data_IF_840008228823
#
_entry.id   IF_840008228823
#
_cell.length_a   1.000
_cell.length_b   1.000
_cell.length_c   1.000
_cell.angle_alpha   90.00
_cell.angle_beta   90.00
_cell.angle_gamma   90.00
#
_symmetry.space_group_name_H-M   'P 1'
#
loop_
_entity.id
_entity.type
_entity.pdbx_description
1 polymer ?
#
# COMPACT_ATOMS: atom_id res chain seq x y z
N UNK A 1 8.35 -16.73 -2.27
CA UNK A 1 8.80 -15.25 -1.76
C UNK A 1 9.36 -15.62 -0.55
N UNK A 2 10.30 -16.33 0.10
CA UNK A 2 10.58 -16.55 1.63
C UNK A 2 10.57 -15.24 1.88
N UNK A 3 9.60 -14.51 2.99
CA UNK A 3 9.50 -13.24 4.08
C UNK A 3 10.58 -13.51 5.32
N UNK A 4 11.09 -12.53 5.38
CA UNK A 4 12.02 -12.21 6.83
C UNK A 4 10.73 -12.01 7.55
N UNK A 5 10.82 -12.68 8.55
CA UNK A 5 9.81 -12.39 9.52
C UNK A 5 9.83 -12.04 10.73
N UNK A 6 11.62 -11.44 10.69
CA UNK A 6 11.83 -10.92 11.98
C UNK A 6 11.91 -8.79 11.72
N UNK A 7 11.68 -8.86 9.84
CA UNK A 7 11.53 -7.55 9.65
C UNK A 7 10.19 -7.46 8.96
N UNK A 8 9.70 -8.24 8.84
CA UNK A 8 7.85 -8.14 8.47
C UNK A 8 7.19 -9.16 8.62
N UNK A 9 5.47 -8.86 9.18
CA UNK A 9 4.56 -9.28 9.74
C UNK A 9 3.57 -9.34 8.43
N UNK A 10 2.97 -10.80 8.68
CA UNK A 10 1.86 -11.12 7.25
C UNK A 10 1.11 -11.12 8.41
N UNK A 11 -0.38 -10.38 7.53
CA UNK A 11 -1.75 -9.67 8.04
C UNK A 11 -2.36 -10.44 6.95
N UNK A 12 -3.66 -11.18 7.39
CA UNK A 12 -4.70 -10.79 6.49
C UNK A 12 -5.95 -10.25 7.01
N UNK A 13 -6.29 -9.83 5.63
CA UNK A 13 -7.39 -8.52 5.47
C UNK A 13 -8.36 -8.99 4.38
N UNK A 14 -9.39 -8.75 3.77
CA UNK A 14 -10.38 -8.50 2.70
C UNK A 14 -10.49 -7.41 2.68
N UNK A 15 -10.44 -7.67 1.20
CA UNK A 15 -10.85 -6.19 0.54
C UNK A 15 -11.72 -6.54 -0.80
N UNK A 16 -12.87 -5.11 -0.46
CA UNK A 16 -13.64 -5.69 -1.83
C UNK A 16 -13.19 -5.55 -3.22
N UNK A 17 -13.92 -6.54 -3.93
CA UNK A 17 -12.98 -6.86 -5.38
C UNK A 17 -12.98 -5.79 -6.20
N UNK A 18 -13.68 -4.56 -6.39
CA UNK A 18 -13.23 -3.13 -6.98
C UNK A 18 -12.09 -2.78 -6.57
N UNK A 19 -11.76 -2.92 -5.42
CA UNK A 19 -10.34 -2.29 -4.39
C UNK A 19 -9.43 -3.26 -5.18
N UNK A 20 -9.55 -4.75 -5.21
CA UNK A 20 -8.66 -5.88 -5.57
C UNK A 20 -7.84 -5.67 -7.14
N UNK A 21 -9.52 -5.36 -8.02
CA UNK A 21 -9.15 -4.70 -9.32
C UNK A 21 -8.36 -3.79 -9.73
N UNK A 22 -8.82 -2.33 -9.06
CA UNK A 22 -7.82 -1.25 -8.76
C UNK A 22 -6.45 -1.98 -8.84
N UNK A 23 -6.49 -2.54 -7.61
CA UNK A 23 -4.63 -2.54 -7.04
C UNK A 23 -3.68 -3.46 -8.25
N UNK A 24 -4.82 -4.39 -9.49
CA UNK A 24 -4.22 -5.16 -9.98
C UNK A 24 -4.23 -3.92 -11.44
N UNK A 25 -4.67 -3.28 -11.69
CA UNK A 25 -4.80 -2.33 -12.51
C UNK A 25 -3.60 -1.43 -12.56
N UNK A 26 -3.29 -1.18 -11.22
CA UNK A 26 -1.63 -0.64 -10.58
C UNK A 26 -0.83 -1.02 -10.79
N UNK A 27 -0.83 -2.11 -10.38
CA UNK A 27 0.51 -3.55 -10.54
C UNK A 27 1.12 -3.80 -11.90
N UNK A 28 -0.23 -3.81 -12.91
CA UNK A 28 0.12 -3.84 -14.12
C UNK A 28 0.43 -2.61 -15.23
N UNK A 29 0.09 -1.98 -14.83
CA UNK A 29 0.55 -0.18 -15.40
C UNK A 29 1.78 -0.25 -14.83
N UNK A 30 2.08 0.13 -12.98
CA UNK A 30 3.81 0.16 -12.79
C UNK A 30 4.73 -0.75 -13.55
N UNK A 31 4.03 -1.66 -13.49
CA UNK A 31 5.31 -3.02 -13.77
C UNK A 31 5.81 -3.71 -12.72
N UNK A 32 5.06 -3.56 -11.40
CA UNK A 32 6.04 -3.97 -10.72
C UNK A 32 5.74 -5.63 -11.13
N UNK A 33 7.01 -6.15 -9.31
CA UNK A 33 7.58 -7.20 -9.44
C UNK A 33 6.10 -8.57 -9.12
N UNK A 34 5.43 -8.02 -8.14
CA UNK A 34 4.25 -8.71 -7.41
C UNK A 34 3.31 -7.90 -6.96
N UNK A 35 2.09 -8.04 -6.51
CA UNK A 35 0.97 -7.74 -6.21
C UNK A 35 0.98 -7.29 -4.54
N UNK A 36 2.07 -7.75 -3.90
CA UNK A 36 2.09 -7.50 -2.86
C UNK A 36 2.85 -5.54 -2.49
N UNK A 37 3.80 -5.83 -3.42
CA UNK A 37 4.66 -4.89 -3.72
C UNK A 37 3.71 -3.74 -4.01
N UNK A 38 2.71 -3.66 -5.04
CA UNK A 38 1.46 -2.63 -5.47
C UNK A 38 0.99 -2.84 -4.35
N UNK A 39 0.15 -3.52 -3.26
CA UNK A 39 -0.52 -3.05 -1.88
C UNK A 39 0.33 -1.93 -1.21
N UNK A 40 1.94 -2.35 -0.99
CA UNK A 40 2.73 -1.80 -0.04
C UNK A 40 2.81 0.08 -0.66
N UNK A 41 3.26 -0.16 -2.43
CA UNK A 41 3.11 1.26 -2.89
C UNK A 41 2.19 2.22 -2.57
N UNK A 42 0.96 1.64 -2.84
CA UNK A 42 0.12 2.34 -2.25
C UNK A 42 -0.33 3.06 -0.79
N UNK A 43 -0.42 2.05 0.03
CA UNK A 43 -0.56 2.03 1.49
C UNK A 43 0.77 3.06 1.90
N UNK A 44 1.90 3.16 1.31
CA UNK A 44 2.94 4.49 1.61
C UNK A 44 2.40 5.07 1.18
N UNK A 45 2.02 5.88 -0.06
CA UNK A 45 1.58 7.03 -0.60
C UNK A 45 0.65 7.50 -0.34
N UNK A 46 -0.52 6.62 0.98
CA UNK A 46 -1.53 6.77 1.44
C UNK A 46 -1.25 7.51 2.85
N UNK A 47 -0.64 7.00 2.99
CA UNK A 47 0.24 7.31 4.78
C UNK A 47 1.40 8.53 5.04
N UNK A 48 1.81 8.80 3.80
CA UNK A 48 2.68 9.85 3.37
C UNK A 48 1.50 11.31 3.40
N UNK A 49 0.72 10.83 2.23
CA UNK A 49 -0.32 12.19 2.39
C UNK A 49 -1.10 12.43 3.30
N UNK A 50 -1.46 11.54 4.56
CA UNK A 50 -1.83 11.53 5.62
C UNK A 50 -0.94 12.37 6.92
N UNK A 51 -0.19 11.90 6.57
CA UNK A 51 0.66 12.72 7.70
C UNK A 51 1.48 14.35 6.89
N UNK A 52 1.16 14.67 5.52
CA UNK A 52 1.86 15.81 5.17
C UNK A 52 0.03 16.86 5.81
N UNK A 53 -0.94 16.16 5.56
CA UNK A 53 -2.13 16.79 5.79
C UNK A 53 -1.68 16.98 7.45
N UNK A 54 -1.71 16.17 8.27
CA UNK A 54 -2.09 16.52 9.66
C UNK A 54 -0.60 17.68 10.09
N UNK A 55 0.37 17.23 9.55
CA UNK A 55 1.56 18.71 9.79
C UNK A 55 0.80 20.06 9.60
N UNK A 56 0.00 19.75 8.37
CA UNK A 56 -0.48 21.22 8.07
C UNK A 56 -1.75 21.97 8.31
N UNK A 57 -2.08 20.92 9.32
CA UNK A 57 -3.03 21.32 10.61
C UNK A 57 -2.56 21.50 12.16
N UNK A 58 -1.13 21.44 12.13
CA UNK A 58 -0.74 21.40 13.78
C UNK A 58 -0.02 22.96 13.25
N UNK A 59 0.47 23.60 11.88
CA UNK A 59 1.21 24.63 12.16
C UNK A 59 -0.33 26.15 11.32
N UNK A 60 -1.27 25.43 12.03
CA UNK A 60 -2.59 26.24 11.91
C UNK A 60 -2.83 26.70 13.56
#
# INVERSE_FOLDING_TARGET
MAVDKDKNTQVLVTFPNEMLDEIKEFWHNEKLSNRNVAIRTLITKGLEKHKQEVREQEDK
#
